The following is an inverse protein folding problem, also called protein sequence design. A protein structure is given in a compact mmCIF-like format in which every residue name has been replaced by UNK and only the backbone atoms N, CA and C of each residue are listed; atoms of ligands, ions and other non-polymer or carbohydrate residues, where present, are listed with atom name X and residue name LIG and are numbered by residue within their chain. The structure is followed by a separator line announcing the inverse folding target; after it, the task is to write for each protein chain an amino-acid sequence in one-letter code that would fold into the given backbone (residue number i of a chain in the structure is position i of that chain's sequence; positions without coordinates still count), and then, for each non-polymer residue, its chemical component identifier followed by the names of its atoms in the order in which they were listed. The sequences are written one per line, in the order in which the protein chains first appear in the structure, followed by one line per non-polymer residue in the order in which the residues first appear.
data_IF_300548920871
#
_entry.id   IF_300548920871
#
_cell.length_a   1.000
_cell.length_b   1.000
_cell.length_c   1.000
_cell.angle_alpha   90.00
_cell.angle_beta   90.00
_cell.angle_gamma   90.00
#
_symmetry.space_group_name_H-M   'P 1'
#
loop_
_entity.id
_entity.type
_entity.pdbx_description
1 polymer ?
#
# COMPACT_ATOMS: atom_id res chain seq x y z
N UNK A 1 -9.73 -8.70 18.72
CA UNK A 1 -9.67 -9.12 16.86
C UNK A 1 -8.82 -7.84 16.33
N UNK A 2 -9.10 -6.92 16.64
CA UNK A 2 -8.20 -5.94 15.47
C UNK A 2 -6.67 -6.57 15.89
N UNK A 3 -6.05 -6.91 17.56
CA UNK A 3 -4.57 -7.23 17.57
C UNK A 3 -4.74 -8.54 17.29
N UNK A 4 -5.61 -9.37 16.51
CA UNK A 4 -5.16 -10.77 16.11
C UNK A 4 -4.96 -10.35 14.75
N UNK A 5 -5.32 -9.26 14.08
CA UNK A 5 -4.96 -9.10 12.34
C UNK A 5 -3.99 -8.35 11.90
N UNK A 6 -3.37 -7.20 13.50
CA UNK A 6 -2.01 -7.00 13.72
C UNK A 6 -0.71 -8.36 13.47
N UNK A 7 -0.88 -9.19 13.94
CA UNK A 7 -0.14 -10.10 14.85
C UNK A 7 -0.28 -11.18 13.27
N UNK A 8 -1.64 -11.97 12.65
CA UNK A 8 -1.71 -11.90 11.42
C UNK A 8 -0.82 -10.95 10.23
N UNK A 9 -0.68 -10.00 9.99
CA UNK A 9 0.01 -9.00 9.32
C UNK A 9 1.63 -9.29 9.91
N UNK A 10 1.86 -8.97 10.92
CA UNK A 10 3.69 -8.25 11.66
C UNK A 10 4.09 -9.95 11.08
N UNK A 11 3.67 -11.54 11.41
CA UNK A 11 4.36 -12.15 10.56
C UNK A 11 3.42 -13.26 9.45
N UNK A 12 2.88 -12.02 8.62
CA UNK A 12 2.82 -12.97 7.38
C UNK A 12 1.57 -13.86 7.26
N UNK A 13 0.73 -14.23 8.04
CA UNK A 13 0.17 -15.70 8.54
C UNK A 13 -0.72 -15.73 7.62
N UNK A 14 -1.54 -17.03 7.45
CA UNK A 14 -2.67 -17.37 6.71
C UNK A 14 -3.59 -17.17 7.81
N UNK A 15 -5.20 -17.38 7.85
CA UNK A 15 -5.98 -17.36 8.62
C UNK A 15 -5.87 -19.12 9.77
N UNK A 16 -5.46 -19.45 8.92
CA UNK A 16 -5.11 -20.82 9.55
C UNK A 16 -4.21 -21.07 10.48
N UNK A 17 -3.26 -20.10 9.75
CA UNK A 17 -1.33 -20.55 10.73
C UNK A 17 -2.47 -19.29 12.10
N UNK A 18 -2.84 -18.06 11.65
CA UNK A 18 -3.35 -17.57 12.72
C UNK A 18 -3.90 -18.00 13.74
N UNK A 19 -4.86 -18.67 13.45
CA UNK A 19 -5.39 -20.07 14.18
C UNK A 19 -4.40 -20.78 14.97
N UNK A 20 -3.61 -21.72 14.37
CA UNK A 20 -2.38 -22.26 14.86
C UNK A 20 -1.56 -21.64 16.22
N UNK A 21 -1.34 -20.29 15.54
CA UNK A 21 0.36 -19.66 16.13
C UNK A 21 -0.79 -19.06 17.58
N UNK A 22 -2.11 -18.75 17.98
CA UNK A 22 -2.81 -18.61 18.73
C UNK A 22 -2.69 -19.21 19.89
N UNK A 23 -2.94 -20.84 19.29
CA UNK A 23 -3.22 -21.96 20.14
C UNK A 23 -1.54 -22.38 20.73
N UNK A 24 -0.94 -22.09 19.53
CA UNK A 24 0.88 -22.14 20.42
C UNK A 24 1.45 -21.17 21.23
N UNK A 25 1.40 -19.89 20.68
CA UNK A 25 2.30 -19.12 21.22
C UNK A 25 1.64 -18.23 22.39
N UNK A 26 1.96 -18.87 23.41
CA UNK A 26 1.26 -17.72 24.69
C UNK A 26 1.81 -16.32 24.91
N UNK A 27 2.65 -15.54 23.99
CA UNK A 27 3.23 -14.25 23.80
C UNK A 27 1.96 -13.64 22.71
N UNK A 28 1.45 -14.27 21.96
CA UNK A 28 0.43 -13.60 21.10
C UNK A 28 -0.49 -14.08 21.43
N UNK A 29 -1.12 -14.93 22.56
CA UNK A 29 -2.15 -14.53 23.31
C UNK A 29 -1.95 -13.69 24.42
N UNK A 30 -1.05 -13.09 24.76
CA UNK A 30 -0.70 -12.00 25.74
C UNK A 30 -1.38 -10.90 25.27
N UNK A 31 -0.43 -10.42 23.76
CA UNK A 31 -0.59 -9.56 23.33
C UNK A 31 -2.08 -9.13 22.77
N UNK A 32 -2.52 -10.34 22.06
CA UNK A 32 -3.99 -10.04 21.52
C UNK A 32 -4.82 -10.39 22.99
N UNK A 33 -5.25 -10.33 24.13
CA UNK A 33 -5.60 -10.32 25.20
C UNK A 33 -6.84 -11.33 25.39
N UNK A 34 -5.77 -12.34 25.36
CA UNK A 34 -6.53 -14.03 25.09
C UNK A 34 -5.86 -15.09 26.25
N UNK A 35 -5.36 -14.13 26.93
CA UNK A 35 -4.73 -15.11 28.23
C UNK A 35 -5.34 -15.97 28.75
N UNK A 36 -6.84 -15.59 29.33
CA UNK A 36 -7.63 -16.30 30.60
C UNK A 36 -8.82 -16.37 29.05
N UNK A 37 -9.03 -15.87 28.04
CA UNK A 37 -10.04 -16.83 27.05
C UNK A 37 -10.20 -18.52 27.19
N UNK A 38 -11.28 -18.72 27.03
CA UNK A 38 -11.30 -20.41 27.16
C UNK A 38 -11.29 -20.41 25.61
N UNK A 39 -11.89 -19.90 24.53
CA UNK A 39 -12.06 -19.80 23.61
C UNK A 39 -11.36 -19.08 22.45
N UNK A 40 -9.85 -19.04 20.97
CA UNK A 40 -9.81 -18.55 20.75
C UNK A 40 -10.06 -18.31 18.96
N UNK A 41 -9.99 -17.27 18.55
CA UNK A 41 -10.38 -17.27 17.32
C UNK A 41 -10.18 -18.12 16.31
N UNK A 42 -11.00 -18.85 16.03
CA UNK A 42 -10.74 -19.93 14.65
C UNK A 42 -10.38 -18.90 13.36
N UNK A 43 -9.54 -20.03 12.11
CA UNK A 43 -9.65 -19.15 10.89
C UNK A 43 -11.10 -18.59 10.21
N UNK A 44 -11.99 -18.93 10.38
CA UNK A 44 -13.56 -18.63 10.02
C UNK A 44 -13.78 -17.27 11.13
N UNK A 45 -13.51 -17.10 12.00
CA UNK A 45 -13.88 -15.97 12.95
C UNK A 45 -12.96 -14.78 12.74
N UNK A 46 -11.93 -14.91 12.19
CA UNK A 46 -10.41 -13.91 11.60
C UNK A 46 -10.86 -13.51 10.25
N UNK A 47 -12.01 -14.67 10.04
CA UNK A 47 -11.75 -14.16 8.06
C UNK A 47 -13.15 -13.16 7.90
N UNK A 48 -14.29 -13.73 8.78
CA UNK A 48 -15.81 -13.20 9.20
C UNK A 48 -15.35 -11.95 9.64
N UNK A 49 -14.42 -11.28 10.73
CA UNK A 49 -13.80 -10.45 10.83
C UNK A 49 -13.29 -9.35 9.89
N UNK A 50 -12.32 -9.59 9.12
CA UNK A 50 -11.63 -8.95 7.97
C UNK A 50 -12.95 -8.74 7.22
N UNK A 51 -13.69 -9.75 6.88
CA UNK A 51 -14.79 -9.31 5.91
C UNK A 51 -15.87 -8.09 6.96
N UNK A 52 -15.96 -8.34 7.61
CA UNK A 52 -16.98 -7.54 8.66
C UNK A 52 -16.73 -6.05 9.02
N UNK A 53 -15.38 -5.95 8.62
CA UNK A 53 -14.64 -4.44 9.13
C UNK A 53 -14.42 -3.78 7.35
N UNK A 54 -14.02 -5.03 6.39
CA UNK A 54 -13.73 -4.59 5.44
C UNK A 54 -12.76 -2.61 5.23
N UNK A 55 -13.29 -2.22 4.05
CA UNK A 55 -12.18 -1.18 3.71
C UNK A 55 -12.40 0.18 4.69
N UNK A 56 -13.64 0.52 4.91
CA UNK A 56 -14.15 1.39 5.98
C UNK A 56 -13.36 0.95 7.45
N UNK A 57 -13.54 -0.02 8.08
CA UNK A 57 -13.02 -0.36 9.09
C UNK A 57 -11.73 -0.29 9.11
N UNK A 58 -10.68 -0.44 7.99
CA UNK A 58 -9.40 -0.20 8.32
C UNK A 58 -8.62 1.42 7.65
N UNK A 59 -9.94 1.95 7.30
CA UNK A 59 -9.63 3.47 7.31
C UNK A 59 -9.62 3.95 8.35
N UNK A 60 -10.85 3.55 9.21
CA UNK A 60 -10.98 4.50 10.26
C UNK A 60 -10.04 3.88 11.47
N UNK A 61 -9.30 2.91 11.33
CA UNK A 61 -8.41 2.32 12.57
C UNK A 61 -7.32 3.17 11.75
N UNK A 62 -7.03 3.49 10.35
CA UNK A 62 -5.75 4.27 9.84
C UNK A 62 -5.81 5.44 10.61
N UNK A 63 -7.23 6.14 10.27
CA UNK A 63 -7.71 7.60 10.71
C UNK A 63 -7.33 7.98 12.35
N UNK A 64 -7.53 6.67 13.04
CA UNK A 64 -7.41 6.55 14.81
C UNK A 64 -6.12 6.44 15.10
N UNK A 65 -5.36 5.80 14.40
CA UNK A 65 -3.82 5.93 14.14
C UNK A 65 -3.09 7.12 14.24
N UNK A 66 -3.94 7.76 12.88
CA UNK A 66 -2.82 9.32 12.52
C UNK A 66 -3.05 10.24 13.70
N UNK A 67 -4.43 9.93 13.98
CA UNK A 67 -4.79 11.13 15.19
C UNK A 67 -3.27 11.02 16.49
N UNK A 68 -3.41 9.51 16.84
CA UNK A 68 -2.82 9.67 17.53
C UNK A 68 -1.20 9.81 17.86
N UNK A 69 -0.87 9.63 16.57
CA UNK A 69 0.47 10.10 15.96
C UNK A 69 1.01 11.38 15.87
N UNK A 70 -0.20 12.01 15.53
CA UNK A 70 -0.20 13.72 15.48
C UNK A 70 -0.10 14.33 17.07
N UNK A 71 -1.24 13.45 17.69
CA UNK A 71 -1.58 13.80 19.24
C UNK A 71 -0.08 14.15 20.06
N UNK A 72 1.19 13.19 19.71
CA UNK A 72 2.23 12.58 20.03
C UNK A 72 3.39 13.89 19.42
N UNK A 73 2.56 14.79 19.07
CA UNK A 73 4.27 15.97 18.26
C UNK A 73 4.46 15.72 16.95
N UNK A 74 4.29 14.06 16.45
CA UNK A 74 4.91 13.66 15.72
C UNK A 74 4.48 13.76 14.02
N UNK A 75 3.83 15.08 13.75
CA UNK A 75 2.90 15.91 12.71
C UNK A 75 4.20 15.73 11.53
N UNK A 76 3.61 15.92 10.39
CA UNK A 76 4.34 15.69 8.64
C UNK A 76 4.66 17.37 8.67
N UNK A 77 6.19 17.38 9.11
CA UNK A 77 6.16 18.89 8.83
C UNK A 77 7.62 19.06 7.62
N UNK A 78 7.88 18.55 7.34
CA UNK A 78 9.44 18.29 6.51
C UNK A 78 8.93 17.59 4.70
N UNK A 79 7.63 17.85 4.36
CA UNK A 79 7.34 17.55 3.09
C UNK A 79 7.35 16.44 2.96
N UNK A 80 6.71 15.99 1.79
CA UNK A 80 6.25 14.11 1.57
C UNK A 80 6.80 13.88 0.72
N UNK A 81 7.08 12.11 0.03
CA UNK A 81 7.97 11.40 -0.46
C UNK A 81 6.14 10.42 -1.14
N UNK A 82 5.97 10.94 -2.06
CA UNK A 82 5.10 9.95 -3.23
C UNK A 82 5.67 9.13 -4.02
N UNK A 83 5.46 7.93 -3.82
CA UNK A 83 6.07 6.53 -4.42
C UNK A 83 5.04 5.41 -4.59
N UNK A 84 4.96 4.57 -5.73
CA UNK A 84 4.06 3.67 -5.93
C UNK A 84 4.64 2.55 -6.70
N UNK A 85 4.25 1.43 -5.91
CA UNK A 85 5.09 -0.11 -5.76
C UNK A 85 3.89 -0.93 -6.36
N UNK A 86 4.17 -2.13 -6.52
CA UNK A 86 3.09 -3.22 -7.15
C UNK A 86 3.28 -4.18 -6.60
N UNK A 87 1.81 -4.64 -5.75
CA UNK A 87 2.07 -5.85 -5.06
C UNK A 87 1.14 -6.73 -5.78
N UNK A 88 2.30 -7.53 -5.65
CA UNK A 88 2.25 -9.00 -6.08
C UNK A 88 0.54 -9.67 -5.82
N UNK A 89 -0.05 -10.16 -6.81
CA UNK A 89 -0.91 -10.86 -6.35
C UNK A 89 -0.70 -12.64 -7.25
N UNK A 90 -1.92 -13.72 -6.57
CA UNK A 90 -1.37 -15.24 -7.76
C UNK A 90 -1.67 -14.90 -9.02
N UNK A 91 -1.09 -15.37 -9.90
CA UNK A 91 -0.88 -15.47 -11.18
C UNK A 91 -2.18 -16.03 -11.43
N UNK A 92 -3.29 -15.41 -12.66
CA UNK A 92 -4.15 -16.49 -12.80
C UNK A 92 -4.08 -16.90 -14.53
N UNK A 93 -4.63 -18.06 -14.74
CA UNK A 93 -4.59 -17.90 -16.01
C UNK A 93 -5.93 -17.55 -16.62
N UNK A 94 -6.08 -17.00 -18.02
CA UNK A 94 -7.45 -16.96 -18.78
C UNK A 94 -7.08 -17.09 -20.00
N UNK A 95 -8.11 -17.64 -20.97
CA UNK A 95 -7.96 -17.66 -22.00
C UNK A 95 -7.77 -16.24 -23.20
N UNK A 96 -7.92 -16.40 -24.19
CA UNK A 96 -8.11 -15.00 -25.23
C UNK A 96 -9.09 -14.53 -25.08
N UNK A 97 -10.13 -15.40 -25.44
CA UNK A 97 -11.69 -15.07 -25.26
C UNK A 97 -12.16 -14.92 -23.88
N UNK A 98 -11.68 -15.16 -22.81
CA UNK A 98 -11.92 -14.88 -21.55
C UNK A 98 -11.52 -13.83 -20.56
N UNK A 99 -10.29 -13.10 -21.38
CA UNK A 99 -9.59 -12.18 -21.32
C UNK A 99 -10.36 -10.56 -21.91
N UNK A 100 -10.98 -10.83 -23.47
CA UNK A 100 -11.72 -10.39 -24.36
C UNK A 100 -12.93 -9.75 -23.23
N UNK A 101 -13.53 -10.74 -23.02
CA UNK A 101 -15.11 -10.87 -22.04
C UNK A 101 -14.79 -9.53 -20.74
N UNK A 102 -13.90 -10.26 -20.30
CA UNK A 102 -13.25 -9.44 -18.84
C UNK A 102 -12.81 -8.19 -18.90
N UNK A 103 -12.18 -7.94 -20.39
CA UNK A 103 -11.49 -6.21 -20.92
C UNK A 103 -13.36 -5.36 -20.71
N UNK A 104 -14.04 -6.18 -21.27
CA UNK A 104 -15.54 -5.35 -21.25
C UNK A 104 -16.49 -5.56 -20.08
N UNK A 105 -15.92 -5.46 -18.71
CA UNK A 105 -16.64 -5.46 -17.40
C UNK A 105 -17.68 -6.43 -17.56
N UNK A 106 -17.26 -7.68 -18.46
CA UNK A 106 -18.43 -8.77 -18.59
C UNK A 106 -17.75 -10.43 -17.74
N UNK A 107 -18.38 -11.24 -17.42
CA UNK A 107 -18.49 -12.48 -16.95
C UNK A 107 -18.38 -13.65 -17.96
N UNK A 108 -17.81 -14.51 -17.75
CA UNK A 108 -17.53 -15.92 -19.11
C UNK A 108 -19.11 -16.32 -18.40
N UNK A 109 -19.75 -16.78 -19.53
CA UNK A 109 -20.95 -17.55 -19.13
C UNK A 109 -21.09 -18.63 -18.68
N UNK A 110 -19.90 -19.17 -19.04
CA UNK A 110 -19.21 -20.86 -18.83
C UNK A 110 -18.78 -21.19 -17.77
N UNK A 111 -18.75 -19.59 -17.03
CA UNK A 111 -18.08 -20.35 -14.98
C UNK A 111 -18.94 -20.58 -14.76
N UNK A 112 -18.85 -21.91 -13.90
CA UNK A 112 -19.48 -22.50 -12.73
C UNK A 112 -19.31 -21.30 -11.40
N UNK A 113 -20.24 -20.94 -10.68
CA UNK A 113 -19.99 -20.70 -9.73
C UNK A 113 -18.72 -20.73 -8.40
N UNK A 114 -18.31 -21.82 -8.37
CA UNK A 114 -16.93 -22.27 -7.58
C UNK A 114 -15.76 -21.79 -8.75
N UNK A 115 -15.80 -21.91 -9.70
CA UNK A 115 -14.70 -21.36 -10.71
C UNK A 115 -15.04 -19.63 -10.49
N UNK A 116 -15.72 -18.60 -10.82
CA UNK A 116 -15.90 -17.54 -10.15
C UNK A 116 -15.37 -17.11 -9.26
N UNK A 117 -15.75 -18.07 -7.89
CA UNK A 117 -15.36 -17.40 -6.68
C UNK A 117 -13.85 -17.68 -6.80
N UNK A 118 -13.05 -18.22 -7.30
CA UNK A 118 -11.97 -18.36 -7.08
C UNK A 118 -10.85 -17.67 -7.94
N UNK A 119 -11.43 -16.99 -9.03
CA UNK A 119 -10.99 -15.97 -10.42
C UNK A 119 -10.67 -15.06 -9.90
N UNK A 120 -9.91 -13.74 -9.54
CA UNK A 120 -9.52 -13.06 -9.14
C UNK A 120 -9.48 -11.96 -11.00
N UNK A 121 -10.85 -11.31 -11.00
CA UNK A 121 -11.46 -10.61 -11.69
C UNK A 121 -10.60 -9.27 -11.87
N UNK A 122 -10.12 -8.61 -10.47
CA UNK A 122 -9.51 -7.19 -10.46
C UNK A 122 -8.49 -6.88 -10.75
N UNK A 123 -7.45 -7.98 -10.43
CA UNK A 123 -5.65 -8.22 -10.56
C UNK A 123 -5.61 -7.62 -11.80
N UNK A 124 -4.79 -7.01 -12.37
CA UNK A 124 -4.58 -6.81 -14.02
C UNK A 124 -2.83 -6.78 -13.97
N UNK A 125 -2.75 -7.25 -15.41
CA UNK A 125 -0.61 -7.17 -15.41
C UNK A 125 -0.87 -6.13 -16.17
N UNK A 126 0.92 -5.83 -15.47
CA UNK A 126 1.77 -4.33 -16.51
C UNK A 126 2.92 -4.70 -16.41
N UNK A 127 3.57 -4.03 -17.15
CA UNK A 127 5.13 -4.23 -17.64
C UNK A 127 5.91 -2.97 -17.36
N UNK A 128 6.55 -3.65 -16.13
CA UNK A 128 7.75 -2.37 -15.56
C UNK A 128 9.26 -3.02 -15.55
N UNK A 129 10.13 -2.14 -16.38
CA UNK A 129 11.55 -2.45 -16.42
C UNK A 129 11.53 -3.87 -17.22
N UNK A 130 10.96 -3.94 -18.80
CA UNK A 130 11.10 -5.27 -19.37
C UNK A 130 10.47 -6.50 -18.92
N UNK A 131 10.11 -6.52 -17.21
CA UNK A 131 9.61 -7.16 -16.40
C UNK A 131 8.02 -7.66 -16.53
N UNK A 132 7.38 -8.54 -16.50
CA UNK A 132 5.37 -8.58 -16.32
C UNK A 132 5.23 -8.39 -14.72
N UNK A 133 4.43 -8.07 -14.42
CA UNK A 133 3.83 -8.04 -12.92
C UNK A 133 2.43 -8.16 -13.25
N UNK A 134 1.65 -9.30 -12.03
CA UNK A 134 0.11 -9.38 -11.98
C UNK A 134 0.21 -8.71 -10.43
N UNK A 135 -0.86 -7.86 -10.13
CA UNK A 135 -1.47 -7.82 -9.39
C UNK A 135 -1.93 -6.49 -8.68
N UNK A 136 -1.70 -5.86 -7.90
CA UNK A 136 -2.53 -3.99 -7.74
C UNK A 136 -1.07 -3.47 -7.44
N UNK A 137 -1.04 -2.36 -7.83
CA UNK A 137 -0.76 -1.20 -7.51
C UNK A 137 -1.15 -0.17 -6.28
N UNK A 138 0.53 0.05 -5.26
CA UNK A 138 0.11 0.67 -4.32
C UNK A 138 0.77 1.98 -4.17
N UNK A 139 0.50 3.05 -4.27
CA UNK A 139 0.61 4.49 -3.83
C UNK A 139 0.42 4.89 -2.72
N UNK A 140 1.84 5.46 -2.26
CA UNK A 140 1.87 5.71 -0.70
C UNK A 140 2.32 7.60 -0.72
N UNK A 141 1.77 8.26 0.00
CA UNK A 141 2.69 8.96 0.86
C UNK A 141 3.10 9.11 2.11
N UNK A 142 4.43 9.53 1.77
CA UNK A 142 5.40 9.20 3.49
C UNK A 142 6.22 10.68 3.97
N UNK A 143 5.45 11.15 5.10
CA UNK A 143 6.05 12.04 5.82
C UNK A 143 8.10 11.86 5.71
N UNK A 144 8.61 12.81 5.08
CA UNK A 144 10.07 12.75 5.19
C UNK A 144 10.72 12.74 6.10
N UNK A 145 9.94 13.04 7.54
CA UNK A 145 11.14 13.02 8.39
C UNK A 145 10.89 11.96 9.36
N UNK A 146 9.77 11.29 9.81
CA UNK A 146 9.45 10.34 11.03
C UNK A 146 9.32 9.00 10.01
N UNK A 147 9.11 9.51 8.50
CA UNK A 147 8.52 8.32 7.44
C UNK A 147 7.55 7.36 7.99
N UNK A 148 6.51 8.28 8.60
CA UNK A 148 5.32 7.48 8.39
C UNK A 148 4.82 7.50 7.27
N UNK A 149 3.76 6.87 6.86
CA UNK A 149 2.66 6.57 6.05
C UNK A 149 1.78 7.45 6.40
N UNK A 150 1.31 8.76 5.18
CA UNK A 150 -0.08 9.52 6.18
C UNK A 150 -1.06 9.29 4.76
N UNK A 151 -0.97 9.38 3.95
CA UNK A 151 -1.85 8.75 2.83
C UNK A 151 -1.43 7.74 1.97
N UNK A 152 -2.63 6.89 1.38
CA UNK A 152 -2.54 6.10 0.49
C UNK A 152 -3.71 5.35 -0.08
N UNK A 153 -3.25 5.36 -1.64
CA UNK A 153 -4.35 4.87 -2.66
C UNK A 153 -3.94 3.45 -3.36
N UNK A 154 -4.71 2.66 -2.79
CA UNK A 154 -4.95 1.44 -3.77
C UNK A 154 -5.69 1.19 -4.95
N UNK A 155 -4.96 0.98 -5.64
CA UNK A 155 -5.52 0.63 -7.56
C UNK A 155 -5.41 -0.77 -8.13
N UNK A 156 -5.37 -0.91 -9.37
CA UNK A 156 -5.06 -2.23 -10.08
C UNK A 156 -3.85 -2.05 -10.93
N UNK A 157 -2.74 -2.71 -11.37
CA UNK A 157 -1.68 -2.78 -11.86
C UNK A 157 -1.17 -1.80 -12.45
N UNK A 158 -2.63 -1.68 -13.81
CA UNK A 158 -2.32 -1.10 -15.44
C UNK A 158 -2.30 0.17 -14.52
N UNK A 159 -3.40 0.96 -13.89
CA UNK A 159 -3.39 2.39 -13.87
C UNK A 159 -1.84 3.11 -13.51
N UNK A 160 -1.72 4.68 -14.68
CA UNK A 160 -0.13 4.90 -14.46
C UNK A 160 -0.29 5.79 -13.11
N UNK A 161 1.07 5.89 -13.20
CA UNK A 161 1.68 6.34 -11.99
C UNK A 161 0.90 7.45 -11.23
N UNK A 162 1.10 8.45 -12.43
CA UNK A 162 0.34 9.78 -12.55
C UNK A 162 -0.94 9.63 -12.31
N UNK A 163 -1.57 9.27 -12.31
CA UNK A 163 -3.00 9.59 -11.92
C UNK A 163 -3.16 9.51 -10.20
N UNK A 164 -1.97 8.76 -9.44
CA UNK A 164 -2.54 9.22 -7.97
C UNK A 164 -1.66 9.70 -7.10
N UNK A 165 -0.77 10.79 -7.84
CA UNK A 165 -0.02 11.94 -6.76
C UNK A 165 -1.03 12.96 -6.62
N UNK A 166 -2.25 13.50 -6.79
CA UNK A 166 -2.93 14.28 -6.22
C UNK A 166 -3.74 13.89 -4.85
N UNK A 167 -4.46 12.56 -5.57
CA UNK A 167 -4.94 11.68 -4.12
C UNK A 167 -4.33 11.29 -3.16
N UNK A 168 -2.95 11.48 -3.12
CA UNK A 168 -2.17 10.45 -2.45
C UNK A 168 -1.07 11.60 -1.61
N UNK A 169 -1.99 13.10 -1.72
CA UNK A 169 -1.22 14.44 -0.86
C UNK A 169 -1.74 14.22 0.38
N UNK A 170 -0.96 14.32 1.54
CA UNK A 170 -1.47 14.70 2.61
C UNK A 170 -1.53 16.20 2.69
N UNK A 171 -2.40 16.78 2.92
CA UNK A 171 -3.12 18.07 3.04
C UNK A 171 -2.82 18.79 4.28
N UNK A 172 -2.63 17.61 5.50
CA UNK A 172 -2.16 17.73 6.61
C UNK A 172 -0.73 18.21 7.03
N UNK A 173 0.14 17.99 5.92
CA UNK A 173 1.57 18.49 5.58
C UNK A 173 2.00 19.73 5.47
N UNK A 174 2.61 20.59 6.64
CA UNK A 174 2.80 21.74 6.99
C UNK A 174 4.02 22.38 5.80
N UNK A 175 4.14 21.26 5.30
CA UNK A 175 5.55 21.65 4.26
C UNK A 175 5.16 21.52 2.42
N UNK A 176 4.95 22.64 2.05
CA UNK A 176 4.64 22.66 0.84
C UNK A 176 5.43 21.63 -0.39
N UNK A 177 6.37 21.03 0.12
CA UNK A 177 7.62 20.20 -0.52
C UNK A 177 7.43 18.99 -1.01
N UNK A 178 7.10 18.44 -1.69
CA UNK A 178 6.49 16.87 -2.79
C UNK A 178 7.87 16.46 -3.57
N UNK A 179 8.34 15.24 -3.13
CA UNK A 179 9.59 14.68 -3.71
C UNK A 179 8.36 13.37 -3.97
N UNK A 180 8.86 13.44 -5.88
CA UNK A 180 7.62 12.21 -6.73
C UNK A 180 9.57 11.70 -7.87
N UNK A 181 9.02 10.80 -8.46
CA UNK A 181 9.90 9.72 -9.29
C UNK A 181 9.28 10.33 -10.50
N UNK A 182 10.07 10.12 -11.47
CA UNK A 182 10.37 10.94 -12.91
C UNK A 182 9.08 10.55 -13.67
N UNK A 183 8.12 9.61 -13.20
CA UNK A 183 7.04 8.86 -13.68
C UNK A 183 5.99 9.96 -13.24
N UNK A 184 6.28 10.86 -12.64
CA UNK A 184 5.09 11.76 -12.27
C UNK A 184 5.25 13.24 -12.97
N UNK A 185 6.28 13.32 -13.96
CA UNK A 185 6.25 14.49 -14.99
C UNK A 185 4.98 14.59 -15.40
N UNK A 186 4.60 16.35 -15.42
CA UNK A 186 4.17 16.69 -16.03
C UNK A 186 3.80 18.69 -16.11
N UNK A 187 3.72 19.04 -17.10
CA UNK A 187 4.13 20.44 -16.89
C UNK A 187 3.06 21.05 -16.30
N UNK A 188 1.57 20.76 -16.91
CA UNK A 188 0.41 21.56 -16.06
C UNK A 188 -0.24 20.86 -14.45
N UNK A 189 0.40 19.78 -14.35
CA UNK A 189 0.79 19.11 -13.32
C UNK A 189 1.12 19.85 -12.43
N UNK A 190 2.82 20.20 -12.59
CA UNK A 190 3.97 20.74 -11.29
C UNK A 190 3.30 22.35 -11.65
N UNK A 191 2.67 22.91 -12.48
CA UNK A 191 1.82 24.20 -12.49
C UNK A 191 0.52 24.08 -11.64
N UNK A 192 -0.12 23.35 -12.13
CA UNK A 192 -1.35 23.45 -10.83
C UNK A 192 -1.32 22.91 -9.26
N UNK A 193 0.05 22.21 -9.34
CA UNK A 193 0.63 21.80 -7.64
C UNK A 193 1.14 23.14 -7.60
N UNK A 194 2.11 24.26 -8.21
CA UNK A 194 2.51 25.49 -7.62
C UNK A 194 1.33 26.49 -7.25
N UNK A 195 0.16 26.31 -8.26
CA UNK A 195 -1.00 27.24 -8.12
C UNK A 195 -1.43 27.15 -6.85
N UNK A 196 -1.59 25.46 -6.35
CA UNK A 196 -2.06 24.93 -4.86
C UNK A 196 -0.86 25.46 -4.16
N UNK A 197 0.05 26.02 -3.94
CA UNK A 197 1.12 26.61 -3.12
C UNK A 197 2.39 25.16 -2.49
N UNK A 198 2.27 24.46 -3.55
CA UNK A 198 3.62 22.85 -3.20
C UNK A 198 4.46 23.64 -4.24
N UNK A 199 5.28 22.91 -3.64
CA UNK A 199 7.26 22.52 -4.58
C UNK A 199 7.35 21.51 -5.10
N UNK A 200 6.74 21.52 -6.22
CA UNK A 200 6.98 19.53 -6.46
C UNK A 200 8.67 19.65 -7.03
N UNK A 201 9.46 19.01 -6.27
CA UNK A 201 10.48 18.24 -6.37
C UNK A 201 10.34 16.73 -7.15
N UNK A 202 10.08 16.54 -8.35
CA UNK A 202 10.05 15.57 -9.38
C UNK A 202 11.05 15.73 -10.37
N UNK A 203 12.03 13.76 -9.95
CA UNK A 203 12.97 13.73 -11.03
C UNK A 203 12.73 14.02 -12.40
N UNK A 204 13.48 14.82 -13.45
CA UNK A 204 13.40 15.02 -14.86
C UNK A 204 13.75 14.04 -15.21
N UNK A 205 12.78 13.64 -16.10
CA UNK A 205 12.94 12.55 -17.50
C UNK A 205 13.38 13.25 -18.89
N UNK A 206 14.62 12.41 -18.98
CA UNK A 206 15.05 12.47 -20.30
C UNK A 206 14.23 12.27 -22.01
N UNK A 207 14.48 12.92 -22.56
CA UNK A 207 13.37 13.48 -23.71
C UNK A 207 14.16 12.55 -24.73
N UNK A 208 13.92 11.69 -25.75
CA UNK A 208 13.57 10.92 -26.74
C UNK A 208 14.94 11.65 -27.44
N UNK A 209 16.11 10.63 -27.41
CA UNK A 209 17.60 10.95 -27.75
C UNK A 209 18.15 11.84 -27.02
N UNK A 210 18.12 12.55 -26.44
CA UNK A 210 18.84 13.08 -25.45
C UNK A 210 18.69 13.12 -23.57
N UNK A 211 20.23 13.12 -23.70
CA UNK A 211 20.61 12.65 -22.50
C UNK A 211 20.14 14.27 -21.55
N UNK A 212 19.79 13.49 -19.93
CA UNK A 212 19.64 14.50 -19.33
C UNK A 212 21.39 15.15 -19.02
N UNK A 213 21.02 16.94 -18.67
CA UNK A 213 21.72 17.98 -18.61
C UNK A 213 22.89 17.66 -17.30
N UNK A 214 24.14 18.06 -16.66
CA UNK A 214 24.78 17.12 -15.46
C UNK A 214 23.69 18.73 -14.47
N UNK A 215 23.05 19.53 -14.56
CA UNK A 215 22.81 19.83 -13.82
C UNK A 215 21.36 19.48 -13.32
N UNK A 216 20.57 18.82 -14.27
CA UNK A 216 19.19 17.82 -14.01
C UNK A 216 19.44 16.78 -13.56
N UNK A 217 21.03 16.05 -13.84
CA UNK A 217 21.32 15.15 -13.33
C UNK A 217 21.66 15.09 -11.80
N UNK A 218 22.08 16.67 -11.33
CA UNK A 218 22.83 16.86 -10.00
C UNK A 218 21.61 16.79 -9.52
N UNK A 219 20.08 17.78 -10.47
CA UNK A 219 18.98 17.74 -9.28
C UNK A 219 18.49 16.51 -8.73
N UNK A 220 17.72 15.58 -9.79
CA UNK A 220 17.54 13.83 -9.84
C UNK A 220 18.25 13.57 -8.83
N UNK A 221 19.69 13.54 -8.31
CA UNK A 221 20.36 12.82 -7.35
C UNK A 221 20.19 13.14 -5.89
N UNK A 222 19.73 14.82 -5.36
CA UNK A 222 19.54 15.53 -4.36
C UNK A 222 18.07 14.54 -4.12
N UNK A 223 16.89 15.08 -5.45
CA UNK A 223 15.93 13.95 -5.14
C UNK A 223 15.94 12.78 -4.73
N UNK A 224 16.42 12.09 -5.20
CA UNK A 224 16.86 10.18 -5.09
C UNK A 224 17.13 10.34 -3.81
N UNK A 225 17.97 11.44 -3.29
CA UNK A 225 18.47 10.64 -1.68
C UNK A 225 17.53 11.04 -0.74
N UNK A 226 16.65 12.27 -1.14
CA UNK A 226 15.47 12.11 -0.11
C UNK A 226 14.37 10.98 -0.11
N UNK A 227 13.88 10.71 -1.55
CA UNK A 227 13.64 9.47 -2.01
C UNK A 227 14.00 8.34 -1.37
N UNK A 228 15.00 7.98 -1.20
CA UNK A 228 15.33 6.66 -1.14
C UNK A 228 14.64 6.32 0.27
N UNK A 229 14.35 7.09 1.14
CA UNK A 229 13.56 7.05 2.39
C UNK A 229 12.99 6.03 2.28
N UNK A 230 11.70 6.23 1.10
CA UNK A 230 10.08 5.74 0.95
C UNK A 230 10.75 4.21 0.70
N UNK A 231 12.03 3.58 0.02
CA UNK A 231 12.61 2.39 0.07
C UNK A 231 12.37 1.73 1.21
N UNK A 232 12.99 2.31 2.07
CA UNK A 232 12.77 1.57 3.58
C UNK A 232 11.50 1.46 4.24
N UNK A 233 10.48 2.53 4.04
CA UNK A 233 8.72 1.58 4.25
C UNK A 233 8.69 0.56 3.59
N UNK A 234 8.86 0.16 1.70
CA UNK A 234 8.56 -0.83 1.52
C UNK A 234 9.39 -1.76 1.83
N UNK A 235 10.80 -1.29 2.35
CA UNK A 235 11.47 -2.88 1.88
C UNK A 235 11.39 -3.22 3.82
N UNK A 236 10.72 -2.35 4.95
CA UNK A 236 9.94 -3.12 6.20
C UNK A 236 8.97 -3.65 5.73
N UNK A 237 8.25 -3.24 5.17
CA UNK A 237 6.65 -4.02 4.85
C UNK A 237 6.95 -5.42 4.16
N UNK A 238 7.81 -5.42 3.39
CA UNK A 238 8.30 -6.51 2.13
C UNK A 238 8.35 -7.98 3.57
N UNK A 239 9.38 -7.26 4.21
CA UNK A 239 10.40 -8.48 5.90
C UNK A 239 9.32 -8.64 6.63
N UNK A 240 8.42 -8.30 7.13
CA UNK A 240 7.53 -8.63 8.03
C UNK A 240 6.26 -9.22 7.54
N UNK A 241 5.76 -8.85 6.54
CA UNK A 241 4.50 -10.00 6.92
C UNK A 241 4.26 -10.83 4.75
N UNK A 242 5.68 -10.20 4.36
CA UNK A 242 5.44 -10.30 2.58
C UNK A 242 5.08 -8.61 1.92
N UNK A 243 5.06 -8.74 0.88
CA UNK A 243 4.37 -7.71 -0.48
C UNK A 243 3.86 -8.24 -1.20
N UNK A 244 2.90 -9.23 -1.01
CA UNK A 244 2.03 -9.82 -1.40
C UNK A 244 0.64 -9.87 -1.26
N UNK A 245 -0.51 -9.92 -2.34
CA UNK A 245 -1.78 -10.15 -1.39
C UNK A 245 -2.32 -11.67 -1.95
N UNK A 246 -2.82 -12.37 -1.32
CA UNK A 246 -3.56 -13.64 -1.10
C UNK A 246 -4.73 -13.59 -1.10
N UNK A 247 -5.68 -12.38 -1.08
CA UNK A 247 -7.05 -12.56 -1.22
C UNK A 247 -7.77 -12.55 -2.82
N UNK A 248 -8.53 -12.56 -2.92
CA UNK A 248 -9.17 -12.28 -4.21
C UNK A 248 -10.04 -11.01 -3.80
N UNK A 249 -10.26 -9.98 -5.16
CA UNK A 249 -11.11 -8.93 -5.38
C UNK A 249 -10.01 -7.77 -4.67
N UNK A 250 -10.63 -6.87 -5.10
CA UNK A 250 -10.12 -5.37 -5.07
C UNK A 250 -10.71 -4.54 -4.01
N UNK A 251 -11.64 -4.66 -3.26
CA UNK A 251 -12.01 -4.76 -1.77
C UNK A 251 -11.41 -5.35 -0.83
N UNK A 252 -11.03 -6.72 -0.94
CA UNK A 252 -10.09 -7.13 0.14
C UNK A 252 -8.56 -7.03 -0.20
N UNK A 253 -8.19 -6.68 -1.53
CA UNK A 253 -6.70 -6.45 -1.63
C UNK A 253 -6.66 -4.97 -0.95
N UNK A 254 -7.49 -3.89 -1.18
CA UNK A 254 -7.37 -2.54 -0.36
C UNK A 254 -7.33 -3.03 0.94
N UNK A 255 -8.17 -3.76 1.64
CA UNK A 255 -8.08 -3.92 2.90
C UNK A 255 -6.65 -4.52 3.55
N UNK A 256 -6.07 -5.21 2.74
CA UNK A 256 -4.73 -6.01 2.72
C UNK A 256 -3.77 -5.13 3.23
N UNK A 257 -3.78 -4.53 2.07
CA UNK A 257 -3.23 -2.85 1.78
C UNK A 257 -3.13 -2.15 2.87
N UNK A 258 -4.35 -1.84 3.25
CA UNK A 258 -4.09 -0.64 4.04
C UNK A 258 -3.86 -1.30 6.00
N UNK A 259 -4.06 -2.88 5.97
CA UNK A 259 -3.69 -3.56 6.99
C UNK A 259 -1.82 -3.63 6.79
N UNK A 260 -1.12 -3.79 5.76
CA UNK A 260 0.29 -3.55 5.79
C UNK A 260 0.77 -1.67 6.50
N UNK A 261 0.34 -0.90 5.56
CA UNK A 261 0.17 0.50 6.41
C UNK A 261 0.12 0.74 7.97
N UNK A 262 -1.08 0.38 8.37
CA UNK A 262 -1.44 0.18 10.06
C UNK A 262 -0.58 0.28 10.74
N UNK A 263 0.16 -1.60 10.51
CA UNK A 263 1.07 -2.28 11.13
C UNK A 263 2.24 -1.85 10.88
N UNK A 264 2.44 -0.97 9.81
CA UNK A 264 4.35 -0.62 9.60
C UNK A 264 4.06 0.98 10.49
N UNK A 265 3.08 1.70 10.29
CA UNK A 265 3.22 2.61 11.52
C UNK A 265 2.92 2.90 12.95
N UNK A 266 2.34 1.44 12.71
CA UNK A 266 2.17 0.85 14.68
C UNK A 266 3.52 1.00 15.04
N UNK A 267 4.21 0.01 13.93
CA UNK A 267 5.60 -0.17 14.28
C UNK A 267 6.70 0.83 14.13
N UNK A 268 6.42 2.18 13.36
CA UNK A 268 7.21 2.85 13.54
C UNK A 268 7.43 3.92 14.76
N UNK A 269 5.42 4.00 14.99
CA UNK A 269 5.05 4.92 16.46
C UNK A 269 5.69 4.77 17.69
N UNK A 270 6.15 3.02 17.66
CA UNK A 270 6.77 2.28 18.98
C UNK A 270 8.13 2.60 18.57
N UNK A 271 9.19 2.21 17.48
CA UNK A 271 10.25 2.68 17.33
C UNK A 271 10.92 3.96 17.97
N UNK A 272 10.04 4.87 17.40
CA UNK A 272 10.21 6.41 18.05
C UNK A 272 9.41 7.02 19.10
N UNK A 273 8.79 6.37 19.73
CA UNK A 273 7.99 6.39 21.24
C UNK A 273 8.92 5.41 22.11
N UNK A 274 10.03 4.67 21.68
CA UNK A 274 10.71 3.93 22.88
C UNK A 274 11.98 4.82 22.83
#
# INVERSE_FOLDING_TARGET
MVRVLVVKRLHGLSDEQTEFQLLDRRSFRRFCGLEHSRNIPDRTTIWNFENRIGVDGVNALFAELDRQIRARGLEARAGQIVDATLVPAPKQHFTREEKAILDQDAMPADWKPAKRRQKDVDARWTKKHGKSHHGYKFTVSVDRKHKFIRTWVPDTACVHDSQHLEAALDEWNTSAEIYADKGYVGAEREERLREQGYRPQIQRKAKQGKSLSACQERRNRRIAKVRSRVEHVFAAIAQWGGKRIRTIGQARATFAMGMMVLVYNMRRLAFLGA
#
